data_IF_912481584713
#
_entry.id   IF_912481584713
#
_cell.length_a   1.000
_cell.length_b   1.000
_cell.length_c   1.000
_cell.angle_alpha   90.00
_cell.angle_beta   90.00
_cell.angle_gamma   90.00
#
_symmetry.space_group_name_H-M   'P 1'
#
loop_
_entity.id
_entity.type
_entity.pdbx_description
1 polymer ?
#
# COMPACT_ATOMS: atom_id res chain seq x y z
N UNK A 1 -15.19 23.38 -12.31
CA UNK A 1 -14.33 23.22 -13.38
C UNK A 1 -13.75 21.37 -12.75
N UNK A 2 -13.20 21.39 -13.85
CA UNK A 2 -12.69 19.52 -13.30
C UNK A 2 -11.50 19.38 -12.79
N UNK A 3 -11.42 19.18 -11.50
CA UNK A 3 -10.44 18.51 -10.48
C UNK A 3 -9.22 17.99 -11.06
N UNK A 4 -8.06 18.52 -11.44
CA UNK A 4 -6.42 18.00 -12.33
C UNK A 4 -6.54 16.55 -10.97
N UNK A 5 -6.06 15.10 -11.75
CA UNK A 5 -5.85 14.05 -10.93
C UNK A 5 -4.64 14.53 -10.18
N UNK A 6 -4.37 14.06 -9.16
CA UNK A 6 -3.16 13.71 -8.55
C UNK A 6 -3.14 12.67 -7.79
N UNK A 7 -1.77 12.60 -7.63
CA UNK A 7 -1.28 11.17 -6.49
C UNK A 7 -1.70 11.57 -5.14
N UNK A 8 -1.69 10.04 -4.58
CA UNK A 8 -1.86 10.18 -2.98
C UNK A 8 -0.61 10.45 -2.20
N UNK A 9 -1.16 11.35 -1.38
CA UNK A 9 0.00 12.07 -0.21
C UNK A 9 0.90 11.08 0.20
N UNK A 10 2.40 11.31 0.01
CA UNK A 10 3.28 10.28 0.52
C UNK A 10 3.49 9.99 -0.50
N UNK A 11 3.46 9.58 -1.91
CA UNK A 11 3.81 8.84 -3.13
C UNK A 11 4.30 9.81 -3.86
N UNK A 12 5.09 9.22 -5.16
CA UNK A 12 5.65 10.11 -6.33
C UNK A 12 5.66 8.97 -7.55
N UNK A 13 5.79 9.45 -8.93
CA UNK A 13 6.33 8.83 -10.49
C UNK A 13 7.58 9.10 -10.30
N UNK A 14 8.28 7.95 -10.60
CA UNK A 14 9.61 7.56 -10.87
C UNK A 14 9.96 7.59 -12.91
N UNK A 15 10.85 8.97 -12.75
CA UNK A 15 10.69 9.09 -14.75
C UNK A 15 11.70 7.93 -14.80
N UNK A 16 12.02 8.10 -16.43
CA UNK A 16 13.05 6.60 -17.05
C UNK A 16 14.38 7.38 -16.39
N UNK A 17 14.84 8.27 -16.05
CA UNK A 17 16.64 8.50 -15.43
C UNK A 17 16.53 7.81 -13.92
N UNK A 18 15.01 7.76 -13.24
CA UNK A 18 15.47 7.63 -11.59
C UNK A 18 15.39 6.22 -11.66
N UNK A 19 14.10 5.34 -12.74
CA UNK A 19 13.84 4.35 -13.08
C UNK A 19 15.29 3.28 -13.10
N UNK A 20 16.26 3.65 -14.55
CA UNK A 20 17.29 3.26 -14.61
C UNK A 20 17.82 2.74 -13.12
N UNK A 21 18.72 4.18 -12.60
CA UNK A 21 19.57 3.77 -11.30
C UNK A 21 18.87 3.15 -10.29
N UNK A 22 17.22 3.12 -10.05
CA UNK A 22 16.69 2.14 -9.22
C UNK A 22 16.94 0.69 -9.51
N UNK A 23 16.84 0.57 -10.70
CA UNK A 23 17.00 -1.09 -11.57
C UNK A 23 18.86 -1.38 -10.65
N UNK A 24 19.42 -0.70 -11.22
CA UNK A 24 20.99 -0.73 -11.16
C UNK A 24 20.78 -1.11 -9.47
N UNK A 25 20.68 -0.87 -8.61
CA UNK A 25 20.68 -1.20 -7.57
C UNK A 25 19.85 -2.74 -6.93
N UNK A 26 19.14 -2.57 -7.84
CA UNK A 26 17.79 -3.69 -7.46
C UNK A 26 18.49 -4.95 -8.14
N UNK A 27 19.44 -4.83 -9.26
CA UNK A 27 20.05 -5.82 -10.02
C UNK A 27 21.31 -6.33 -9.10
N UNK A 28 22.31 -5.53 -9.16
CA UNK A 28 23.15 -5.69 -8.19
C UNK A 28 23.21 -6.21 -6.60
N UNK A 29 21.59 -6.14 -6.09
CA UNK A 29 21.68 -7.00 -5.13
C UNK A 29 20.98 -8.30 -5.39
N UNK A 30 20.47 -8.55 -6.25
CA UNK A 30 19.53 -9.46 -6.79
C UNK A 30 20.97 -10.69 -7.37
N UNK A 31 22.04 -10.16 -8.02
CA UNK A 31 23.20 -10.67 -8.12
C UNK A 31 24.09 -11.08 -7.26
N UNK A 32 23.80 -10.38 -6.01
CA UNK A 32 25.06 -11.04 -4.91
C UNK A 32 24.10 -12.04 -4.62
N UNK A 33 22.88 -11.91 -3.55
CA UNK A 33 22.59 -12.83 -3.06
C UNK A 33 21.86 -14.23 -4.03
N UNK A 34 21.62 -14.11 -5.44
CA UNK A 34 22.18 -15.19 -6.61
C UNK A 34 23.31 -15.88 -5.98
N UNK A 35 24.36 -15.14 -6.40
CA UNK A 35 25.98 -15.79 -5.44
C UNK A 35 25.82 -16.68 -4.86
N UNK A 36 25.29 -16.63 -3.44
CA UNK A 36 24.89 -17.20 -2.44
C UNK A 36 24.07 -18.01 -2.68
N UNK A 37 23.68 -18.37 -3.25
CA UNK A 37 22.43 -19.62 -3.47
C UNK A 37 21.05 -18.99 -2.82
N UNK A 38 20.73 -17.86 -2.78
CA UNK A 38 19.37 -17.25 -2.32
C UNK A 38 19.01 -17.09 -3.80
N UNK A 39 17.66 -17.68 -3.37
CA UNK A 39 16.19 -17.89 -4.41
C UNK A 39 15.35 -16.67 -4.01
N UNK A 40 14.86 -16.16 -5.25
CA UNK A 40 13.92 -15.56 -4.79
C UNK A 40 12.32 -15.50 -4.46
N UNK A 41 11.42 -15.08 -3.73
CA UNK A 41 10.26 -15.32 -3.78
C UNK A 41 9.52 -13.53 -3.57
N UNK A 42 8.48 -13.69 -3.96
CA UNK A 42 7.67 -13.25 -4.12
C UNK A 42 6.02 -13.18 -3.28
N UNK A 43 5.43 -12.37 -2.72
CA UNK A 43 4.24 -12.58 -1.68
C UNK A 43 3.24 -11.19 -1.64
N UNK A 44 2.01 -11.80 -2.23
CA UNK A 44 0.73 -10.13 -2.25
C UNK A 44 1.38 -9.39 -1.87
N UNK A 45 1.14 -7.80 -2.39
CA UNK A 45 1.38 -6.60 -1.53
C UNK A 45 0.20 -6.53 -0.49
N UNK A 46 -0.97 -7.10 -0.44
CA UNK A 46 -1.93 -7.45 0.89
C UNK A 46 -1.99 -8.72 1.29
N UNK A 47 -1.84 -8.35 2.52
CA UNK A 47 -1.90 -9.99 3.30
C UNK A 47 -2.75 -10.09 4.57
N UNK A 48 -3.53 -10.94 4.84
CA UNK A 48 -4.78 -11.30 5.98
C UNK A 48 -4.48 -10.07 7.05
N UNK A 49 -5.54 -9.31 7.57
CA UNK A 49 -5.26 -8.52 8.90
C UNK A 49 -4.58 -9.11 9.83
N UNK A 50 -4.84 -10.17 10.05
CA UNK A 50 -4.96 -11.57 11.03
C UNK A 50 -3.36 -11.79 11.18
N UNK A 51 -3.04 -11.62 10.10
CA UNK A 51 -1.33 -12.20 9.64
C UNK A 51 -0.70 -11.36 10.21
N UNK A 52 -0.76 -10.06 9.85
CA UNK A 52 -0.15 -8.64 10.34
C UNK A 52 0.21 -7.98 11.41
N UNK A 53 -0.99 -8.43 12.09
CA UNK A 53 -1.30 -8.10 13.64
C UNK A 53 -0.54 -8.49 14.45
N UNK A 54 -0.14 -7.51 15.45
CA UNK A 54 0.44 -7.55 16.56
C UNK A 54 2.03 -8.10 16.50
N UNK A 55 2.13 -7.80 15.02
CA UNK A 55 3.76 -8.40 14.83
C UNK A 55 4.46 -7.23 15.07
N UNK A 56 4.36 -6.10 15.08
CA UNK A 56 5.12 -4.26 14.95
C UNK A 56 4.58 -3.92 16.19
N UNK A 57 4.24 -4.43 16.90
CA UNK A 57 3.65 -3.31 18.22
C UNK A 57 2.50 -2.69 18.05
N UNK A 58 2.08 -2.27 19.23
CA UNK A 58 0.68 -1.34 18.89
C UNK A 58 0.63 -0.06 18.05
N UNK A 59 1.76 0.46 17.98
CA UNK A 59 2.22 1.29 17.06
C UNK A 59 2.36 0.91 15.88
N UNK A 60 3.10 0.04 15.45
CA UNK A 60 3.03 -0.45 13.99
C UNK A 60 1.34 -1.42 13.51
N UNK A 61 1.17 -1.31 14.11
CA UNK A 61 -0.17 -1.80 14.21
C UNK A 61 -1.11 -0.43 13.44
N UNK A 62 -1.10 0.70 13.89
CA UNK A 62 -1.78 2.12 13.91
C UNK A 62 -0.77 2.67 12.20
N UNK A 63 0.14 1.64 11.83
CA UNK A 63 0.74 2.32 10.14
C UNK A 63 0.59 1.11 9.26
N UNK A 64 -0.80 0.58 9.44
CA UNK A 64 -1.18 -0.49 8.36
C UNK A 64 -2.57 0.14 7.87
N UNK A 65 -2.46 0.30 6.53
CA UNK A 65 -3.71 0.23 5.36
C UNK A 65 -4.31 -0.31 5.41
N UNK A 66 -4.99 -0.37 6.00
CA UNK A 66 -6.24 -1.57 5.80
C UNK A 66 -7.37 -1.08 5.11
N UNK A 67 -7.21 -2.57 4.14
CA UNK A 67 -8.43 -2.53 2.78
C UNK A 67 -10.06 -2.50 2.93
N UNK A 68 -10.78 -1.63 3.18
CA UNK A 68 -12.07 -2.21 4.04
C UNK A 68 -13.13 -3.31 2.78
N UNK A 69 -13.58 -3.96 3.11
CA UNK A 69 -14.18 -4.86 2.93
C UNK A 69 -15.23 -4.49 2.29
N UNK A 70 -15.49 -4.72 1.16
CA UNK A 70 -16.71 -4.35 0.07
C UNK A 70 -18.31 -4.89 0.56
N UNK A 71 -19.16 -3.67 0.45
CA UNK A 71 -20.38 -3.83 0.91
C UNK A 71 -20.16 -3.93 2.27
N UNK A 72 -19.10 -3.14 3.04
CA UNK A 72 -19.16 -2.87 4.51
C UNK A 72 -19.20 -1.26 4.75
N UNK A 73 -19.10 0.02 3.10
CA UNK A 73 -19.14 1.15 3.52
C UNK A 73 -19.99 1.85 4.30
N UNK A 74 -21.13 1.63 4.18
CA UNK A 74 -22.14 1.57 4.79
C UNK A 74 -22.18 1.44 6.37
N UNK A 75 -21.71 0.82 6.78
CA UNK A 75 -21.96 0.24 8.06
C UNK A 75 -21.77 1.35 9.73
N UNK A 76 -21.10 2.12 9.04
CA UNK A 76 -20.38 3.06 10.04
C UNK A 76 -20.85 4.67 9.75
N UNK A 77 -22.24 4.41 8.54
CA UNK A 77 -22.54 5.91 7.88
C UNK A 77 -24.19 5.41 9.15
N UNK A 78 -24.27 6.71 9.62
CA UNK A 78 -25.87 6.43 10.36
C UNK A 78 -27.34 6.41 9.04
N UNK A 79 -28.36 6.43 9.08
CA UNK A 79 -29.28 6.38 7.78
C UNK A 79 -29.66 7.96 8.22
N UNK A 80 -29.57 8.70 9.30
CA UNK A 80 -29.32 10.13 9.04
C UNK A 80 -28.30 10.24 8.24
N UNK A 81 -27.05 10.24 8.62
CA UNK A 81 -26.09 10.80 7.52
C UNK A 81 -25.69 10.78 6.14
N UNK A 82 -26.70 9.08 5.87
CA UNK A 82 -26.76 8.56 4.62
C UNK A 82 -28.04 9.46 3.35
N UNK A 83 -29.27 9.70 4.82
CA UNK A 83 -29.87 11.07 3.99
C UNK A 83 -29.92 12.29 3.71
N UNK A 84 -28.84 12.60 4.71
CA UNK A 84 -28.13 14.35 4.44
C UNK A 84 -28.00 14.10 2.71
N UNK A 85 -26.58 13.27 2.25
CA UNK A 85 -26.23 13.25 1.37
C UNK A 85 -25.12 14.22 1.00
N UNK A 86 -24.47 14.47 2.42
CA UNK A 86 -23.17 14.32 2.71
C UNK A 86 -22.15 13.82 2.40
N UNK A 87 -21.92 13.04 1.28
CA UNK A 87 -20.77 12.45 1.01
C UNK A 87 -19.62 13.14 0.67
N UNK A 88 -18.77 12.83 1.59
CA UNK A 88 -17.27 13.60 1.81
C UNK A 88 -17.16 14.35 0.39
#
# INVERSE_FOLDING_TARGET
MAQKPGIPKGTRDFGPVEMAKRNYIFNTIKEVYALYGFQQIETPSMENLSTLMGKYGDEGDKLLFKVLNSGDYLKKISDEELAERNVL
#
